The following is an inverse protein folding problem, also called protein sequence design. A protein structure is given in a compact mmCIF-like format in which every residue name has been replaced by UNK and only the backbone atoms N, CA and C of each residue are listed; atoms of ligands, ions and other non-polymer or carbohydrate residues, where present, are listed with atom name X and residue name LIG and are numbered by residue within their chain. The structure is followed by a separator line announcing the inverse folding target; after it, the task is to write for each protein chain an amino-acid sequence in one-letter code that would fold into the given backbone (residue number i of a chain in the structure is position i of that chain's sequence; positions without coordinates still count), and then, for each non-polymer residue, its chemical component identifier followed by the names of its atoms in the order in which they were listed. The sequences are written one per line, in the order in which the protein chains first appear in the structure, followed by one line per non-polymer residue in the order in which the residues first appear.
data_IF_789271670982
#
_entry.id   IF_789271670982
#
_cell.length_a   1.000
_cell.length_b   1.000
_cell.length_c   1.000
_cell.angle_alpha   90.00
_cell.angle_beta   90.00
_cell.angle_gamma   90.00
#
_symmetry.space_group_name_H-M   'P 1'
#
loop_
_entity.id
_entity.type
_entity.pdbx_description
1 polymer ?
#
# COMPACT_ATOMS: atom_id res chain seq x y z
N UNK A 1 -26.47 -7.38 -7.00
CA UNK A 1 -25.69 -8.15 -7.79
C UNK A 1 -25.80 -8.20 -9.35
N UNK A 2 -26.54 -7.65 -10.27
CA UNK A 2 -25.70 -7.82 -11.69
C UNK A 2 -24.68 -7.04 -12.14
N UNK A 3 -24.59 -5.78 -11.59
CA UNK A 3 -23.23 -4.88 -12.14
C UNK A 3 -22.15 -5.52 -11.63
N UNK A 4 -22.03 -6.60 -10.44
CA UNK A 4 -20.86 -6.87 -9.70
C UNK A 4 -19.93 -7.67 -10.62
N UNK A 5 -20.57 -8.81 -11.68
CA UNK A 5 -19.48 -9.68 -12.50
C UNK A 5 -19.27 -8.80 -13.30
N UNK A 6 -19.94 -7.48 -13.75
CA UNK A 6 -18.66 -6.61 -14.82
C UNK A 6 -17.65 -6.33 -13.93
N UNK A 7 -17.89 -5.42 -12.61
CA UNK A 7 -17.12 -4.79 -11.63
C UNK A 7 -15.59 -6.06 -11.22
N UNK A 8 -16.20 -7.38 -11.29
CA UNK A 8 -15.04 -8.54 -10.90
C UNK A 8 -14.10 -8.56 -11.98
N UNK A 9 -14.68 -9.03 -13.45
CA UNK A 9 -13.85 -9.07 -15.13
C UNK A 9 -12.63 -7.81 -15.15
N UNK A 10 -13.77 -6.71 -14.82
CA UNK A 10 -12.73 -5.45 -15.07
C UNK A 10 -11.38 -5.54 -14.15
N UNK A 11 -12.05 -5.82 -12.66
CA UNK A 11 -10.76 -5.82 -11.77
C UNK A 11 -9.52 -7.07 -11.87
N UNK A 12 -9.98 -8.08 -12.57
CA UNK A 12 -9.05 -8.87 -12.80
C UNK A 12 -8.83 -9.14 -13.75
N UNK A 13 -9.31 -8.29 -15.15
CA UNK A 13 -8.66 -7.38 -16.85
C UNK A 13 -7.25 -6.79 -15.69
N UNK A 14 -7.48 -5.58 -14.78
CA UNK A 14 -6.72 -5.06 -14.64
C UNK A 14 -5.46 -5.83 -13.55
N UNK A 15 -5.59 -6.71 -13.01
CA UNK A 15 -4.99 -7.26 -12.46
C UNK A 15 -3.66 -7.91 -12.96
N UNK A 16 -4.20 -8.72 -14.22
CA UNK A 16 -3.56 -9.42 -15.15
C UNK A 16 -2.52 -8.43 -15.75
N UNK A 17 -3.16 -7.28 -16.19
CA UNK A 17 -2.06 -5.99 -16.90
C UNK A 17 -1.23 -5.55 -15.43
N UNK A 18 -2.06 -5.58 -14.67
CA UNK A 18 -0.93 -4.97 -13.40
C UNK A 18 0.40 -5.92 -13.34
N UNK A 19 -0.18 -7.71 -12.81
CA UNK A 19 0.82 -8.43 -13.07
C UNK A 19 2.13 -8.00 -14.06
N UNK A 20 1.10 -8.17 -15.71
CA UNK A 20 1.86 -8.11 -16.97
C UNK A 20 2.96 -7.02 -16.60
N UNK A 21 2.74 -5.60 -16.21
CA UNK A 21 3.85 -4.51 -15.83
C UNK A 21 4.72 -4.89 -15.07
N UNK A 22 4.69 -5.19 -13.85
CA UNK A 22 5.34 -6.48 -12.49
C UNK A 22 6.42 -7.12 -13.40
N UNK A 23 5.94 -8.17 -14.51
CA UNK A 23 7.03 -9.01 -14.88
C UNK A 23 7.70 -8.50 -16.00
N UNK A 24 7.27 -7.42 -16.78
CA UNK A 24 7.84 -7.51 -17.64
C UNK A 24 8.70 -6.15 -17.94
N UNK A 25 8.61 -4.77 -17.27
CA UNK A 25 8.80 -3.60 -16.81
C UNK A 25 9.81 -3.73 -15.79
N UNK A 26 9.05 -4.25 -13.99
CA UNK A 26 10.09 -4.26 -13.25
C UNK A 26 9.69 -2.94 -12.57
N UNK A 27 10.40 -2.82 -11.69
CA UNK A 27 10.29 -1.42 -10.29
C UNK A 27 11.61 -0.80 -11.05
N UNK A 28 11.17 0.48 -10.74
CA UNK A 28 12.07 1.34 -10.48
C UNK A 28 13.13 1.91 -9.35
N UNK A 29 14.07 1.19 -8.80
CA UNK A 29 14.73 0.90 -7.61
C UNK A 29 14.87 2.41 -7.30
N UNK A 30 14.66 2.93 -6.29
CA UNK A 30 15.47 4.54 -5.32
C UNK A 30 16.62 4.27 -5.20
N UNK A 31 17.12 5.06 -4.02
CA UNK A 31 18.18 4.89 -3.85
C UNK A 31 18.45 4.54 -2.30
N UNK A 32 17.03 4.03 -1.29
CA UNK A 32 17.17 3.38 -0.59
C UNK A 32 17.10 1.84 -0.30
N UNK A 33 16.93 1.40 -2.29
CA UNK A 33 17.17 -0.40 -2.79
C UNK A 33 17.99 -0.02 -3.17
N UNK A 34 18.39 0.25 -4.07
CA UNK A 34 19.28 0.24 -5.32
C UNK A 34 20.74 0.92 -4.06
N UNK A 35 20.88 1.47 -3.34
CA UNK A 35 22.08 2.28 -2.81
C UNK A 35 22.52 3.42 -3.79
N UNK A 36 23.46 4.41 -3.56
CA UNK A 36 23.84 5.57 -3.89
C UNK A 36 23.37 7.12 -3.47
N UNK A 37 23.59 7.89 -4.09
CA UNK A 37 23.58 8.89 -3.23
C UNK A 37 22.81 10.10 -4.02
N UNK A 38 21.63 11.22 -3.40
CA UNK A 38 21.14 11.64 -4.14
C UNK A 38 21.42 13.69 -3.63
N UNK A 39 21.11 13.97 -4.74
CA UNK A 39 21.34 15.61 -4.23
C UNK A 39 20.46 16.20 -4.80
N UNK A 40 19.72 17.04 -4.23
CA UNK A 40 18.37 18.16 -4.42
C UNK A 40 19.16 19.58 -4.33
N UNK A 41 19.43 20.31 -5.68
CA UNK A 41 20.24 21.56 -5.62
C UNK A 41 19.09 22.59 -6.35
N UNK A 42 18.75 23.42 -5.56
CA UNK A 42 17.85 24.52 -6.30
C UNK A 42 18.41 25.52 -7.10
N UNK A 43 19.05 26.40 -7.99
CA UNK A 43 19.72 26.92 -8.47
C UNK A 43 19.26 28.22 -8.63
N UNK A 44 19.73 29.59 -8.44
CA UNK A 44 18.73 30.79 -8.83
C UNK A 44 18.29 31.16 -9.58
N UNK A 45 19.13 30.50 -11.15
CA UNK A 45 18.00 30.27 -12.72
C UNK A 45 17.67 29.41 -12.85
N UNK A 46 17.34 29.13 -14.05
CA UNK A 46 17.42 27.58 -14.60
C UNK A 46 18.30 26.77 -14.49
N UNK A 47 18.43 25.78 -14.15
CA UNK A 47 19.60 24.73 -13.92
C UNK A 47 20.00 24.32 -15.01
N UNK A 48 21.34 23.82 -15.41
CA UNK A 48 22.06 23.60 -16.29
C UNK A 48 22.23 22.64 -16.63
N UNK A 49 21.35 21.64 -16.77
CA UNK A 49 21.27 20.01 -16.55
C UNK A 49 22.37 19.19 -17.66
N UNK A 50 22.77 20.14 -18.60
CA UNK A 50 23.40 19.24 -19.49
C UNK A 50 25.26 19.10 -18.86
N UNK A 51 25.29 20.88 -18.84
CA UNK A 51 26.56 20.64 -18.01
C UNK A 51 26.71 20.16 -16.56
N UNK A 52 25.84 20.78 -15.84
CA UNK A 52 25.90 19.49 -14.36
C UNK A 52 26.41 17.91 -14.73
N UNK A 53 25.40 17.26 -15.93
CA UNK A 53 25.75 15.92 -16.25
C UNK A 53 27.01 16.14 -16.98
N UNK A 54 27.86 16.84 -17.32
CA UNK A 54 29.20 16.77 -17.90
C UNK A 54 30.12 17.27 -17.20
N UNK A 55 29.62 17.67 -15.80
CA UNK A 55 30.54 18.29 -15.04
C UNK A 55 30.58 16.68 -14.09
N UNK A 56 30.17 16.02 -13.87
CA UNK A 56 30.32 14.61 -12.79
C UNK A 56 30.48 13.87 -13.79
N UNK A 57 30.37 13.73 -15.43
CA UNK A 57 30.84 12.49 -16.08
C UNK A 57 32.19 12.20 -16.66
N UNK A 58 33.29 13.59 -15.82
CA UNK A 58 34.42 14.13 -16.32
C UNK A 58 34.88 13.14 -15.05
N UNK A 59 34.53 13.11 -14.03
CA UNK A 59 35.28 12.48 -12.53
C UNK A 59 34.98 10.95 -13.10
N UNK A 60 35.66 9.97 -12.98
CA UNK A 60 35.15 8.47 -13.64
C UNK A 60 34.36 7.70 -12.20
N UNK A 61 34.46 8.41 -10.84
CA UNK A 61 33.79 8.22 -9.71
C UNK A 61 32.49 7.83 -9.51
N UNK A 62 31.88 9.16 -10.64
CA UNK A 62 30.23 9.86 -10.96
C UNK A 62 29.74 8.99 -12.34
N UNK A 63 30.36 7.73 -12.67
CA UNK A 63 29.77 7.35 -13.63
C UNK A 63 28.54 6.76 -13.36
N UNK A 64 27.65 7.25 -14.72
CA UNK A 64 26.21 6.48 -14.65
C UNK A 64 25.34 7.67 -13.64
N UNK A 65 25.89 9.01 -13.28
CA UNK A 65 25.16 9.92 -12.99
C UNK A 65 23.83 10.40 -13.67
N UNK A 66 22.28 10.52 -13.04
CA UNK A 66 21.12 10.63 -13.48
C UNK A 66 21.15 12.35 -12.99
N UNK A 67 20.41 13.71 -13.67
CA UNK A 67 20.52 14.30 -13.66
C UNK A 67 18.56 14.69 -14.19
N UNK A 68 17.83 15.10 -13.42
CA UNK A 68 16.72 15.30 -13.75
C UNK A 68 15.93 16.59 -12.95
N UNK A 69 14.91 17.23 -13.87
CA UNK A 69 14.27 18.17 -12.90
C UNK A 69 13.52 17.76 -11.73
N UNK A 70 13.24 18.51 -11.04
CA UNK A 70 12.34 18.35 -9.58
C UNK A 70 11.21 19.46 -9.24
N UNK A 71 10.45 19.38 -10.11
CA UNK A 71 9.30 20.40 -9.79
C UNK A 71 9.27 21.62 -10.36
N UNK A 72 10.10 22.15 -10.68
CA UNK A 72 10.42 23.03 -11.72
C UNK A 72 11.89 23.13 -12.48
N UNK A 73 11.78 24.06 -13.11
CA UNK A 73 13.02 24.24 -13.95
C UNK A 73 14.07 24.79 -13.16
N UNK A 74 14.34 25.21 -12.08
CA UNK A 74 15.72 25.72 -11.30
C UNK A 74 15.69 24.61 -10.21
N UNK A 75 15.18 23.97 -10.22
CA UNK A 75 15.76 23.09 -9.05
C UNK A 75 15.36 21.44 -9.68
N UNK A 76 16.93 20.97 -9.56
CA UNK A 76 17.35 19.56 -9.88
C UNK A 76 17.37 18.67 -9.17
N UNK A 77 17.34 17.02 -9.55
CA UNK A 77 17.84 16.24 -8.36
C UNK A 77 18.76 15.56 -9.25
N UNK A 78 20.04 15.07 -8.85
CA UNK A 78 21.07 14.16 -9.24
C UNK A 78 21.35 13.05 -8.47
N UNK A 79 20.75 11.96 -8.91
CA UNK A 79 21.42 10.49 -8.66
C UNK A 79 22.70 10.30 -9.55
N UNK A 80 23.17 9.36 -8.22
CA UNK A 80 24.91 8.94 -8.72
C UNK A 80 24.84 7.34 -7.68
N UNK A 81 25.75 6.24 -8.21
CA UNK A 81 25.82 5.31 -7.99
C UNK A 81 26.70 5.91 -6.45
N UNK A 82 26.73 5.01 -5.49
CA UNK A 82 27.53 4.56 -3.93
C UNK A 82 29.09 4.99 -3.95
N UNK A 83 29.86 6.20 -4.10
CA UNK A 83 30.95 6.78 -4.21
C UNK A 83 31.49 6.29 -2.37
N UNK A 84 32.91 5.25 -2.50
CA UNK A 84 33.47 5.19 -1.07
C UNK A 84 34.15 6.44 -1.41
N UNK A 85 34.57 6.95 -0.12
CA UNK A 85 34.81 8.14 0.11
C UNK A 85 35.79 7.49 1.46
N UNK A 86 36.83 8.31 1.44
CA UNK A 86 37.91 7.71 2.48
C UNK A 86 37.63 8.29 3.60
N UNK A 87 38.28 8.28 4.96
CA UNK A 87 37.52 8.59 6.19
C UNK A 87 37.35 10.02 6.79
N UNK A 88 38.04 10.61 6.11
CA UNK A 88 38.32 12.49 5.82
C UNK A 88 37.97 12.98 4.73
N UNK A 89 37.01 12.36 3.77
CA UNK A 89 36.78 13.46 2.47
C UNK A 89 34.97 13.24 3.08
N UNK A 90 34.88 14.43 3.11
CA UNK A 90 33.28 14.78 2.51
C UNK A 90 32.87 14.78 1.22
N UNK A 91 32.07 14.17 1.50
CA UNK A 91 31.36 14.01 -0.39
C UNK A 91 30.21 15.03 -0.69
N UNK A 92 29.43 15.54 0.52
CA UNK A 92 29.38 16.71 0.47
C UNK A 92 30.06 17.98 -0.25
N UNK A 93 31.19 18.33 0.53
CA UNK A 93 32.11 19.22 0.06
C UNK A 93 32.84 18.72 -1.81
N UNK A 94 33.10 17.33 -2.04
CA UNK A 94 33.33 17.15 -3.25
C UNK A 94 32.24 17.44 -4.32
N UNK A 95 30.90 17.47 -4.01
CA UNK A 95 29.34 17.46 -5.01
C UNK A 95 29.62 18.95 -5.05
N UNK A 96 29.67 20.10 -3.66
CA UNK A 96 29.66 21.24 -4.06
C UNK A 96 30.87 21.77 -4.46
N UNK A 97 31.73 21.49 -4.74
CA UNK A 97 32.55 21.58 -5.69
C UNK A 97 33.22 21.74 -6.98
N UNK A 98 32.44 20.04 -7.51
CA UNK A 98 32.52 19.83 -8.31
C UNK A 98 30.83 20.90 -9.41
N UNK A 99 30.29 20.97 -8.31
CA UNK A 99 28.75 22.27 -9.08
C UNK A 99 29.38 23.69 -8.71
N UNK A 100 30.31 24.28 -8.47
CA UNK A 100 31.14 25.40 -8.44
C UNK A 100 30.86 26.14 -9.51
N UNK A 101 31.03 25.94 -11.01
CA UNK A 101 31.46 26.14 -12.18
C UNK A 101 30.02 26.27 -12.87
N UNK A 102 28.72 25.63 -12.06
CA UNK A 102 27.97 25.56 -12.64
C UNK A 102 26.52 26.64 -12.30
N UNK A 103 27.45 27.50 -11.58
CA UNK A 103 26.57 28.84 -11.26
C UNK A 103 26.17 28.94 -9.64
N UNK A 104 25.37 29.92 -9.24
CA UNK A 104 25.01 30.24 -7.78
C UNK A 104 23.76 29.18 -7.61
N UNK A 105 23.83 28.34 -6.57
CA UNK A 105 23.31 27.02 -6.52
C UNK A 105 23.21 27.01 -4.78
N UNK A 106 22.05 26.52 -4.13
CA UNK A 106 21.82 26.25 -3.19
C UNK A 106 21.51 24.67 -2.74
N UNK A 107 22.50 23.56 -2.58
CA UNK A 107 21.82 22.26 -1.66
C UNK A 107 21.28 22.41 -0.94
N UNK A 108 19.73 21.38 -1.08
CA UNK A 108 18.27 21.37 -0.26
C UNK A 108 18.70 19.93 0.55
N UNK A 109 19.07 19.31 -0.26
CA UNK A 109 19.08 18.01 0.57
C UNK A 109 20.42 16.77 -0.35
N UNK A 110 20.59 16.22 0.82
CA UNK A 110 21.82 15.40 0.49
C UNK A 110 21.78 14.02 1.48
N UNK A 111 21.34 13.22 0.26
CA UNK A 111 21.08 11.62 0.92
C UNK A 111 22.42 10.66 0.58
N UNK A 112 22.59 10.02 0.76
CA UNK A 112 23.28 9.12 0.91
C UNK A 112 23.06 7.43 1.42
N UNK A 113 23.01 6.14 0.55
CA UNK A 113 22.85 4.75 1.06
C UNK A 113 23.66 3.98 0.66
N UNK A 114 24.52 3.32 1.54
CA UNK A 114 25.21 2.46 1.20
C UNK A 114 24.80 0.88 0.66
N UNK A 115 25.09 0.20 -0.24
CA UNK A 115 24.58 -0.70 -0.90
C UNK A 115 24.25 -1.82 0.37
N UNK A 116 24.83 -2.11 1.25
CA UNK A 116 24.45 -2.87 2.20
C UNK A 116 23.34 -2.57 2.74
N UNK A 117 23.18 -1.51 3.41
CA UNK A 117 22.05 -0.50 3.99
C UNK A 117 20.55 -0.57 2.94
N UNK A 118 21.17 -0.74 1.33
CA UNK A 118 20.17 -0.37 0.74
C UNK A 118 19.39 -1.92 0.69
N UNK A 119 20.04 -2.97 0.77
CA UNK A 119 19.93 -4.50 0.36
C UNK A 119 18.98 -4.55 1.66
N UNK A 120 19.32 -4.37 3.17
CA UNK A 120 18.85 -4.49 4.11
C UNK A 120 17.38 -4.03 3.99
N UNK A 121 17.37 -2.53 3.98
CA UNK A 121 16.12 -2.59 3.78
C UNK A 121 15.30 -2.54 2.87
N UNK A 122 15.52 -3.30 1.56
CA UNK A 122 14.68 -3.73 0.30
C UNK A 122 14.26 -4.83 1.19
N UNK A 123 14.88 -5.78 2.01
CA UNK A 123 14.47 -6.60 2.82
C UNK A 123 13.60 -7.20 3.22
N UNK A 124 13.77 -5.96 4.38
CA UNK A 124 12.85 -5.57 5.74
C UNK A 124 11.49 -4.78 4.88
N UNK A 125 11.64 -4.37 3.93
CA UNK A 125 10.57 -3.75 3.42
C UNK A 125 9.29 -4.85 2.50
N UNK A 126 9.79 -5.89 2.27
CA UNK A 126 9.41 -7.12 1.25
C UNK A 126 8.68 -7.88 2.62
N UNK A 127 9.44 -7.96 3.62
CA UNK A 127 9.05 -8.71 4.81
C UNK A 127 8.12 -8.34 5.77
N UNK A 128 7.89 -6.61 5.75
CA UNK A 128 7.24 -5.87 6.18
C UNK A 128 5.60 -6.21 5.93
N UNK A 129 5.40 -6.09 4.46
CA UNK A 129 4.24 -6.36 4.15
C UNK A 129 4.12 -7.51 3.81
N UNK A 130 4.96 -8.90 3.66
CA UNK A 130 4.10 -10.35 3.98
C UNK A 130 4.10 -10.94 5.50
N UNK A 131 4.96 -9.95 6.51
CA UNK A 131 4.17 -10.14 8.04
C UNK A 131 2.84 -9.49 7.86
N UNK A 132 2.94 -8.28 7.66
CA UNK A 132 1.47 -7.78 7.76
C UNK A 132 -0.04 -8.17 7.09
N UNK A 133 0.21 -8.80 5.81
CA UNK A 133 -0.72 -9.72 5.31
C UNK A 133 -0.62 -10.91 5.94
N UNK A 134 0.11 -12.02 6.93
CA UNK A 134 0.15 -12.90 7.50
C UNK A 134 -0.47 -12.41 9.11
N UNK A 135 -0.20 -11.28 9.79
CA UNK A 135 -0.68 -10.86 10.90
C UNK A 135 -2.19 -10.56 10.83
N UNK A 136 -2.70 -9.93 9.41
CA UNK A 136 -4.63 -9.91 9.43
C UNK A 136 -4.78 -11.23 8.82
N UNK A 137 -4.23 -11.99 8.01
CA UNK A 137 -4.63 -13.65 8.25
C UNK A 137 -5.05 -13.87 9.39
N UNK A 138 -3.68 -14.09 10.40
CA UNK A 138 -4.24 -14.70 11.64
C UNK A 138 -5.40 -13.95 12.51
N UNK A 139 -5.43 -12.68 12.70
CA UNK A 139 -6.63 -12.07 13.11
C UNK A 139 -7.59 -11.95 12.92
N UNK A 140 -7.72 -12.00 11.32
CA UNK A 140 -9.23 -12.15 10.71
C UNK A 140 -9.71 -13.68 10.80
N UNK A 141 -8.73 -14.83 11.04
CA UNK A 141 -9.14 -16.14 11.08
C UNK A 141 -9.40 -16.36 12.58
N UNK A 142 -8.97 -15.49 13.14
CA UNK A 142 -9.27 -15.42 14.85
C UNK A 142 -11.04 -15.54 15.03
N UNK A 143 -11.16 -13.89 14.46
CA UNK A 143 -11.98 -13.14 14.27
C UNK A 143 -13.49 -13.75 13.77
N UNK A 144 -13.04 -14.32 12.73
CA UNK A 144 -14.11 -15.03 11.68
C UNK A 144 -13.77 -16.11 11.48
N UNK A 145 -14.75 -16.70 10.21
CA UNK A 145 -14.31 -17.97 10.00
C UNK A 145 -13.02 -17.93 8.79
N UNK A 146 -12.35 -18.67 8.59
CA UNK A 146 -11.27 -19.26 8.24
C UNK A 146 -11.03 -18.62 6.43
N UNK A 147 -12.45 -18.74 5.99
CA UNK A 147 -12.48 -18.43 4.73
C UNK A 147 -13.18 -16.75 4.50
N UNK A 148 -13.65 -16.27 4.95
CA UNK A 148 -13.52 -14.32 4.99
C UNK A 148 -12.06 -14.27 5.36
N UNK A 149 -11.32 -14.91 6.53
CA UNK A 149 -9.53 -14.21 6.55
C UNK A 149 -8.97 -14.89 4.98
N UNK A 150 -9.53 -15.46 4.30
CA UNK A 150 -8.58 -16.10 3.07
C UNK A 150 -9.23 -14.87 1.90
N UNK A 151 -10.48 -14.84 2.23
CA UNK A 151 -10.96 -13.85 1.03
C UNK A 151 -10.72 -12.05 1.03
N UNK A 152 -10.68 -12.01 2.48
CA UNK A 152 -9.57 -10.47 2.65
C UNK A 152 -8.08 -10.81 2.53
N UNK A 153 -7.65 -11.65 2.67
CA UNK A 153 -6.24 -12.09 2.38
C UNK A 153 -5.68 -11.42 0.51
N UNK A 154 -6.42 -12.63 -0.23
CA UNK A 154 -6.97 -12.42 -1.78
C UNK A 154 -7.01 -10.83 -2.27
N UNK A 155 -8.17 -10.12 -1.37
CA UNK A 155 -8.64 -8.93 -1.90
C UNK A 155 -7.36 -7.47 -2.06
N UNK A 156 -6.87 -8.23 -0.06
CA UNK A 156 -5.62 -7.26 -0.40
C UNK A 156 -4.65 -7.39 -1.25
N UNK A 157 -4.32 -8.66 -1.18
CA UNK A 157 -2.67 -9.01 -1.96
C UNK A 157 -3.22 -8.04 -3.86
N UNK A 158 -4.81 -8.18 -3.97
CA UNK A 158 -4.73 -7.57 -5.35
C UNK A 158 -5.00 -6.35 -5.45
N UNK A 159 -5.15 -5.75 -4.01
CA UNK A 159 -4.58 -3.96 -3.90
C UNK A 159 -3.45 -3.50 -3.69
N UNK A 160 -3.32 -4.78 -3.32
CA UNK A 160 -1.16 -3.88 -3.26
C UNK A 160 -0.73 -4.28 -4.90
N UNK A 161 -1.20 -5.28 -5.43
CA UNK A 161 -0.69 -5.49 -6.70
C UNK A 161 -1.23 -4.03 -7.70
N UNK A 162 -2.36 -4.02 -7.92
CA UNK A 162 -2.66 -3.27 -8.29
C UNK A 162 -1.70 -1.50 -8.34
N UNK A 163 -1.84 -1.18 -6.77
CA UNK A 163 -1.11 -0.18 -6.58
C UNK A 163 0.17 0.00 -6.77
N UNK A 164 0.63 -1.22 -6.58
CA UNK A 164 2.54 -1.41 -6.95
C UNK A 164 2.57 -0.72 -8.58
N UNK A 165 1.36 -1.78 -9.36
CA UNK A 165 1.43 -1.46 -10.68
C UNK A 165 1.60 0.11 -10.92
N UNK A 166 0.76 0.81 -10.10
CA UNK A 166 0.66 2.22 -10.43
C UNK A 166 1.74 3.06 -10.44
N UNK A 167 2.89 2.76 -9.62
CA UNK A 167 4.17 3.52 -9.68
C UNK A 167 5.05 2.77 -10.69
N UNK A 168 4.34 1.83 -11.31
CA UNK A 168 5.39 1.61 -12.60
C UNK A 168 5.36 2.42 -13.60
N UNK A 169 3.64 2.72 -13.51
CA UNK A 169 2.87 3.48 -14.42
C UNK A 169 2.90 4.66 -14.14
N UNK A 170 3.65 5.40 -13.27
CA UNK A 170 4.02 6.98 -13.10
C UNK A 170 5.34 7.11 -13.28
N UNK A 171 5.99 6.03 -13.25
CA UNK A 171 7.81 6.15 -13.24
C UNK A 171 8.36 6.55 -11.99
N UNK A 172 7.65 6.17 -11.23
CA UNK A 172 7.98 6.69 -9.32
C UNK A 172 8.76 5.52 -9.01
N UNK A 173 10.02 5.92 -8.48
CA UNK A 173 10.88 5.26 -7.94
C UNK A 173 10.41 4.08 -6.79
N UNK A 174 10.47 3.46 -6.88
CA UNK A 174 10.12 2.23 -5.27
C UNK A 174 11.45 2.39 -4.18
N UNK A 175 10.91 3.48 -3.64
CA UNK A 175 11.84 4.35 -1.77
C UNK A 175 10.74 3.58 -0.72
N UNK A 176 11.21 3.57 0.97
CA UNK A 176 10.75 3.52 1.90
C UNK A 176 9.15 3.74 1.51
N UNK A 177 9.15 5.53 1.51
CA UNK A 177 7.70 5.70 1.45
C UNK A 177 6.88 5.19 0.43
N UNK A 178 7.03 4.58 -0.83
CA UNK A 178 6.17 3.51 -1.42
C UNK A 178 5.98 2.25 -0.37
N UNK A 179 6.27 1.77 -0.03
CA UNK A 179 6.51 0.57 1.21
C UNK A 179 5.38 1.07 2.44
N UNK A 180 5.66 2.32 3.15
CA UNK A 180 4.88 2.91 3.88
C UNK A 180 3.17 3.19 3.15
N UNK A 181 3.44 3.70 1.79
CA UNK A 181 1.84 3.73 1.86
C UNK A 181 1.17 2.54 0.89
N UNK A 182 2.23 1.24 0.91
CA UNK A 182 1.35 -0.04 0.65
C UNK A 182 1.05 -0.41 1.87
N UNK A 183 1.86 -0.29 3.20
CA UNK A 183 1.54 -0.91 4.44
C UNK A 183 0.25 -0.05 4.72
N UNK A 184 0.26 1.24 4.59
CA UNK A 184 -0.61 2.14 5.29
C UNK A 184 -2.30 1.74 4.24
N UNK A 185 -1.98 1.64 3.04
CA UNK A 185 -3.27 1.23 2.37
C UNK A 185 -3.90 -0.13 2.68
N UNK A 186 -2.29 -1.58 2.89
CA UNK A 186 -2.89 -2.89 4.01
C UNK A 186 -4.23 -2.46 4.92
N UNK A 187 -3.84 -1.85 5.57
CA UNK A 187 -4.61 -1.20 6.84
C UNK A 187 -5.58 -0.09 6.78
N UNK A 188 -5.67 0.22 6.21
CA UNK A 188 -6.95 0.88 5.33
C UNK A 188 -7.76 0.37 4.57
N UNK A 189 -7.64 -0.63 3.43
CA UNK A 189 -8.21 -1.61 3.07
C UNK A 189 -9.16 -2.57 3.94
N UNK A 190 -8.50 -3.18 4.34
CA UNK A 190 -8.51 -4.50 5.83
C UNK A 190 -10.16 -3.96 6.57
N UNK A 191 -10.29 -2.41 6.77
CA UNK A 191 -10.48 -1.99 7.68
C UNK A 191 -12.31 -2.00 6.78
N UNK A 192 -12.46 -1.52 6.05
CA UNK A 192 -13.73 -1.59 5.31
C UNK A 192 -14.25 -3.15 4.84
N UNK A 193 -12.81 -3.81 4.67
CA UNK A 193 -13.75 -5.28 4.57
C UNK A 193 -13.94 -5.76 5.78
N UNK A 194 -13.65 -5.12 6.80
CA UNK A 194 -13.99 -6.11 8.21
C UNK A 194 -15.24 -5.66 8.14
N UNK A 195 -15.51 -4.11 8.18
CA UNK A 195 -17.14 -3.98 8.36
C UNK A 195 -18.03 -4.25 7.55
N UNK A 196 -17.71 -4.72 6.31
CA UNK A 196 -18.72 -5.60 5.21
C UNK A 196 -18.94 -6.78 5.80
N UNK A 197 -17.79 -7.59 6.32
CA UNK A 197 -17.95 -8.80 6.80
C UNK A 197 -18.65 -8.96 7.84
N UNK A 198 -18.74 -7.95 8.70
CA UNK A 198 -19.15 -8.21 10.28
C UNK A 198 -20.80 -8.31 9.86
N UNK A 199 -21.14 -7.28 8.96
CA UNK A 199 -22.47 -6.79 8.42
C UNK A 199 -22.89 -7.98 7.79
N UNK A 200 -21.94 -8.44 6.75
CA UNK A 200 -22.87 -10.12 6.57
C UNK A 200 -22.92 -10.81 7.25
N UNK A 201 -21.75 -11.08 8.42
CA UNK A 201 -22.31 -11.99 9.17
C UNK A 201 -23.71 -11.80 10.33
N UNK A 202 -24.09 -10.63 9.97
CA UNK A 202 -24.57 -10.22 10.57
C UNK A 202 -26.17 -10.23 10.25
N UNK A 203 -26.49 -9.91 8.95
CA UNK A 203 -27.60 -10.41 8.23
C UNK A 203 -27.71 -11.53 7.76
N UNK A 204 -26.78 -12.34 7.64
CA UNK A 204 -26.95 -14.10 7.88
C UNK A 204 -27.60 -14.33 9.02
N UNK A 205 -27.06 -13.90 10.20
CA UNK A 205 -27.40 -14.59 11.68
C UNK A 205 -28.80 -14.35 12.19
N UNK A 206 -29.46 -13.25 11.21
CA UNK A 206 -30.84 -12.55 11.13
C UNK A 206 -32.21 -13.65 11.08
N UNK A 207 -31.49 -14.34 10.26
CA UNK A 207 -32.65 -15.72 10.03
C UNK A 207 -33.61 -15.49 8.70
N UNK A 208 -33.76 -14.39 8.29
CA UNK A 208 -34.26 -13.56 7.33
C UNK A 208 -33.87 -13.90 6.14
N UNK A 209 -32.99 -14.52 5.94
CA UNK A 209 -32.42 -14.29 4.77
C UNK A 209 -31.77 -16.16 4.59
N UNK A 210 -32.32 -17.05 3.98
CA UNK A 210 -31.89 -18.28 3.76
C UNK A 210 -30.66 -18.04 2.16
N UNK A 211 -30.34 -16.88 1.57
CA UNK A 211 -29.79 -16.88 0.37
C UNK A 211 -28.58 -16.09 0.69
N UNK A 212 -27.25 -16.08 0.94
CA UNK A 212 -26.12 -15.40 1.08
C UNK A 212 -25.64 -14.68 0.13
N UNK A 213 -26.34 -14.83 -1.33
CA UNK A 213 -26.17 -13.39 -2.00
C UNK A 213 -26.99 -12.42 -2.09
N UNK A 214 -28.06 -12.32 -1.20
CA UNK A 214 -29.01 -11.57 -0.75
C UNK A 214 -28.66 -10.72 0.54
N UNK A 215 -28.33 -11.88 1.73
CA UNK A 215 -27.50 -11.35 3.29
C UNK A 215 -26.39 -10.22 2.12
N UNK A 216 -25.34 -10.65 1.73
CA UNK A 216 -24.33 -9.32 1.10
C UNK A 216 -25.13 -8.16 0.09
N UNK A 217 -26.14 -8.58 -0.81
CA UNK A 217 -26.71 -7.30 -1.39
C UNK A 217 -26.82 -6.43 -0.15
N UNK A 218 -27.90 -7.12 1.03
CA UNK A 218 -28.15 -6.56 1.99
C UNK A 218 -26.82 -5.45 2.94
N UNK A 219 -25.81 -6.36 3.27
CA UNK A 219 -25.25 -5.89 4.00
C UNK A 219 -24.11 -4.92 3.54
N UNK A 220 -23.82 -4.63 2.12
CA UNK A 220 -23.19 -3.80 1.39
C UNK A 220 -24.23 -2.75 0.76
N UNK A 221 -25.71 -2.80 0.89
CA UNK A 221 -26.36 -1.34 0.82
C UNK A 221 -26.82 -1.11 2.09
N UNK A 222 -26.45 -1.17 3.63
CA UNK A 222 -25.92 -0.89 4.79
C UNK A 222 -25.16 -0.13 4.91
N UNK A 223 -23.70 -0.86 4.47
CA UNK A 223 -22.49 -0.32 4.78
C UNK A 223 -22.21 0.55 4.19
N UNK A 224 -22.88 0.85 2.42
CA UNK A 224 -22.17 2.20 2.08
C UNK A 224 -22.15 3.10 2.05
N UNK A 225 -22.96 3.78 2.63
CA UNK A 225 -23.06 5.37 3.04
C UNK A 225 -21.48 5.25 3.91
N UNK A 226 -21.45 4.31 4.88
CA UNK A 226 -19.80 4.46 5.72
C UNK A 226 -18.68 4.72 5.20
N UNK A 227 -18.87 3.55 4.60
CA UNK A 227 -17.30 3.13 3.52
C UNK A 227 -17.37 4.36 2.87
N UNK A 228 -17.97 4.92 1.80
CA UNK A 228 -17.99 5.92 0.82
C UNK A 228 -17.51 7.13 1.65
N UNK A 229 -18.20 7.46 3.01
CA UNK A 229 -17.98 8.85 3.71
C UNK A 229 -16.57 8.62 4.29
N UNK A 230 -16.07 7.46 4.80
CA UNK A 230 -14.77 6.87 5.15
C UNK A 230 -13.65 7.08 3.98
N UNK A 231 -13.91 6.61 2.86
CA UNK A 231 -12.81 6.57 1.86
C UNK A 231 -13.20 8.03 1.19
N UNK A 232 -13.79 8.82 1.01
CA UNK A 232 -14.04 9.99 0.38
C UNK A 232 -13.16 11.25 1.11
N UNK A 233 -13.15 11.04 2.68
CA UNK A 233 -12.31 12.05 3.00
C UNK A 233 -10.67 11.39 3.31
N UNK A 234 -10.91 10.28 3.78
CA UNK A 234 -8.83 10.12 3.02
C UNK A 234 -8.21 10.47 1.48
N UNK A 235 -9.16 9.96 0.51
CA UNK A 235 -9.29 10.55 -1.03
C UNK A 235 -9.03 12.21 -0.82
N UNK A 236 -9.69 12.81 -0.63
CA UNK A 236 -9.75 14.44 -0.67
C UNK A 236 -8.30 14.76 0.06
N UNK A 237 -8.30 14.05 1.58
CA UNK A 237 -6.66 14.47 2.31
C UNK A 237 -5.61 14.07 1.09
N UNK A 238 -5.45 12.48 0.33
CA UNK A 238 -4.65 12.31 -0.27
C UNK A 238 -4.51 13.14 -1.57
N UNK A 239 -5.64 13.13 -1.96
CA UNK A 239 -5.31 14.07 -3.32
C UNK A 239 -4.79 15.84 -2.85
N UNK A 240 -5.12 16.31 -2.26
CA UNK A 240 -4.38 17.44 -1.88
C UNK A 240 -2.77 17.66 -1.85
N UNK A 241 -2.47 16.17 -0.61
CA UNK A 241 -1.60 16.61 -0.79
C UNK A 241 -0.92 15.92 -1.93
N UNK A 242 -1.22 15.42 -3.04
CA UNK A 242 -0.56 14.66 -4.12
C UNK A 242 -0.97 15.82 -5.54
N UNK A 243 -1.50 16.91 -4.91
CA UNK A 243 -1.90 17.98 -6.10
C UNK A 243 -0.68 19.02 -5.63
N UNK A 244 -0.72 19.35 -4.20
CA UNK A 244 -0.27 20.41 -3.56
C UNK A 244 1.22 20.20 -2.70
N UNK A 245 1.03 18.70 -2.79
CA UNK A 245 2.43 18.52 -1.84
C UNK A 245 3.98 18.60 -2.89
N UNK A 246 4.68 18.80 -2.05
CA UNK A 246 6.32 18.38 -2.88
C UNK A 246 6.19 17.29 -3.55
N UNK A 247 7.30 17.45 -4.38
CA UNK A 247 7.71 16.52 -4.94
C UNK A 247 8.56 15.32 -4.33
N UNK A 248 9.21 15.32 -3.41
CA UNK A 248 8.89 14.06 -2.54
C UNK A 248 8.00 13.12 -1.71
N UNK A 249 6.91 14.08 -1.37
CA UNK A 249 6.10 13.02 -1.07
C UNK A 249 4.96 12.42 -1.85
N UNK A 250 5.50 12.05 -3.43
CA UNK A 250 4.79 11.85 -4.57
C UNK A 250 4.75 10.61 -4.63
N UNK A 251 5.81 9.89 -3.73
CA UNK A 251 6.07 8.28 -3.71
C UNK A 251 5.15 7.75 -2.88
N UNK A 252 4.46 8.52 -1.71
CA UNK A 252 3.52 7.78 -0.45
C UNK A 252 2.04 8.53 -0.84
N UNK A 253 1.97 9.68 -1.63
CA UNK A 253 0.98 10.27 -2.02
C UNK A 253 -0.09 9.97 -3.30
N UNK A 254 0.66 9.29 -3.91
CA UNK A 254 -0.07 9.15 -5.38
C UNK A 254 -0.74 7.83 -5.34
N UNK A 255 0.64 6.63 -4.62
CA UNK A 255 -0.26 5.26 -4.24
C UNK A 255 -0.93 5.31 -3.52
N UNK A 256 -1.32 6.16 -2.21
CA UNK A 256 -2.31 6.33 -1.39
C UNK A 256 -3.91 6.66 -2.28
N UNK A 257 -3.39 7.73 -2.72
CA UNK A 257 -4.61 7.99 -3.73
C UNK A 257 -5.48 7.19 -4.13
N UNK A 258 -4.58 6.22 -5.52
CA UNK A 258 -5.03 5.24 -5.91
C UNK A 258 -5.72 4.20 -5.04
N UNK A 259 -4.52 4.16 -3.89
CA UNK A 259 -5.01 2.83 -3.16
C UNK A 259 -6.22 2.71 -2.19
N UNK A 260 -6.39 4.51 -2.31
CA UNK A 260 -8.25 4.11 -1.56
C UNK A 260 -9.36 3.88 -2.27
N UNK A 261 -9.18 4.63 -4.09
CA UNK A 261 -9.98 4.12 -4.96
C UNK A 261 -10.51 2.72 -4.72
N UNK A 262 -8.86 2.07 -5.02
CA UNK A 262 -8.87 0.37 -5.21
C UNK A 262 -9.43 -0.41 -4.25
N UNK A 263 -9.14 0.10 -2.82
CA UNK A 263 -9.55 -0.58 -1.79
C UNK A 263 -10.83 -0.43 -1.46
N UNK A 264 -11.43 0.76 -1.59
CA UNK A 264 -12.72 0.85 -1.14
C UNK A 264 -13.51 -0.18 -2.25
N UNK A 265 -13.64 0.11 -3.78
CA UNK A 265 -14.33 -0.77 -4.55
C UNK A 265 -13.65 -2.46 -4.07
N UNK A 266 -12.62 -2.62 -4.34
CA UNK A 266 -12.16 -4.11 -3.52
C UNK A 266 -12.91 -4.47 -2.58
N UNK A 267 -13.12 -4.33 -1.48
CA UNK A 267 -13.63 -4.32 -0.06
C UNK A 267 -15.39 -4.57 -0.53
N UNK A 268 -15.75 -3.47 -1.41
CA UNK A 268 -17.56 -3.61 -1.68
C UNK A 268 -17.71 -5.32 -2.70
N UNK A 269 -16.90 -5.54 -3.66
CA UNK A 269 -17.24 -6.19 -4.70
C UNK A 269 -16.47 -7.26 -4.81
N UNK A 270 -15.05 -7.36 -4.60
CA UNK A 270 -14.15 -8.25 -4.76
C UNK A 270 -14.15 -9.71 -3.55
N UNK A 271 -13.70 -8.53 -2.32
CA UNK A 271 -13.98 -9.24 -1.56
C UNK A 271 -14.77 -10.07 -0.69
N UNK A 272 -16.47 -9.33 -0.93
CA UNK A 272 -17.60 -10.59 -0.11
C UNK A 272 -18.04 -11.92 -1.86
N UNK A 273 -17.53 -11.61 -3.16
CA UNK A 273 -17.23 -12.63 -3.82
C UNK A 273 -16.23 -13.34 -3.73
N UNK A 274 -15.05 -13.52 -3.46
CA UNK A 274 -13.80 -14.21 -3.19
C UNK A 274 -14.97 -14.92 -2.46
N UNK A 275 -15.11 -14.99 -1.05
CA UNK A 275 -15.84 -15.29 0.20
C UNK A 275 -17.10 -16.70 -0.53
N UNK A 276 -18.15 -16.06 -1.23
CA UNK A 276 -18.88 -16.58 -1.77
C UNK A 276 -18.62 -17.83 -2.91
N UNK A 277 -17.01 -17.58 -3.46
CA UNK A 277 -16.48 -18.84 -4.38
C UNK A 277 -15.85 -19.76 -3.56
N UNK A 278 -16.03 -19.33 -2.44
CA UNK A 278 -14.49 -20.07 -1.69
C UNK A 278 -15.70 -21.30 -0.90
N UNK A 279 -16.82 -21.11 -1.18
CA UNK A 279 -17.56 -22.33 -1.03
C UNK A 279 -18.33 -21.82 0.55
N UNK A 280 -18.64 -20.59 0.48
CA UNK A 280 -18.58 -20.54 2.17
C UNK A 280 -20.32 -21.19 2.72
N UNK A 281 -20.54 -22.37 3.02
CA UNK A 281 -21.58 -22.95 3.42
C UNK A 281 -22.37 -21.95 4.66
N UNK A 282 -23.28 -21.62 4.24
CA UNK A 282 -24.47 -20.93 5.45
C UNK A 282 -24.82 -21.69 6.32
N UNK A 283 -25.26 -23.10 6.17
CA UNK A 283 -25.51 -23.75 7.12
C UNK A 283 -24.79 -24.44 8.10
N UNK A 284 -23.67 -24.56 8.00
CA UNK A 284 -22.73 -24.98 8.95
C UNK A 284 -22.25 -23.83 9.36
N UNK A 285 -22.12 -22.74 8.95
CA UNK A 285 -21.93 -21.38 9.20
C UNK A 285 -22.71 -21.34 10.67
N UNK A 286 -24.28 -21.53 10.51
CA UNK A 286 -24.92 -20.75 11.67
C UNK A 286 -25.17 -21.94 12.69
N UNK A 287 -25.16 -23.46 12.39
CA UNK A 287 -24.84 -24.41 13.19
C UNK A 287 -23.63 -24.46 14.16
N UNK A 288 -22.22 -24.32 13.64
CA UNK A 288 -21.84 -23.69 14.60
C UNK A 288 -21.38 -22.59 15.25
N UNK A 289 -22.19 -21.41 14.72
CA UNK A 289 -22.29 -20.06 15.79
C UNK A 289 -23.19 -20.62 16.73
N UNK A 290 -24.45 -21.08 16.43
CA UNK A 290 -25.67 -21.36 17.49
C UNK A 290 -24.74 -22.21 18.46
N UNK A 291 -24.09 -23.39 18.15
CA UNK A 291 -23.44 -24.17 19.02
C UNK A 291 -22.40 -23.49 20.20
N UNK A 292 -21.25 -22.62 19.55
CA UNK A 292 -21.19 -21.72 20.88
C UNK A 292 -21.20 -21.07 21.18
N UNK A 293 -22.70 -19.66 20.72
CA UNK A 293 -23.97 -19.48 21.44
C UNK A 293 -24.24 -19.69 22.48
N UNK A 294 -24.68 -20.92 22.25
CA UNK A 294 -25.30 -22.22 22.81
C UNK A 294 -24.17 -22.42 24.58
N UNK A 295 -23.16 -22.78 24.08
CA UNK A 295 -22.29 -23.15 24.90
C UNK A 295 -21.77 -21.93 26.15
N UNK A 296 -21.74 -21.08 25.15
CA UNK A 296 -21.58 -19.64 26.14
C UNK A 296 -22.71 -19.71 27.17
N UNK A 297 -24.11 -19.56 26.98
CA UNK A 297 -25.38 -19.36 27.48
C UNK A 297 -25.22 -20.30 28.80
N UNK A 298 -24.54 -21.70 28.45
CA UNK A 298 -24.77 -22.69 29.01
C UNK A 298 -23.80 -22.73 30.49
N UNK A 299 -22.61 -22.10 29.77
CA UNK A 299 -21.20 -21.32 30.59
C UNK A 299 -21.64 -20.39 31.48
N UNK A 300 -22.18 -19.71 31.70
CA UNK A 300 -22.81 -18.43 31.95
C UNK A 300 -24.07 -18.79 32.85
N UNK A 301 -25.10 -19.91 32.62
CA UNK A 301 -26.16 -20.61 33.53
C UNK A 301 -25.51 -21.16 34.47
N UNK A 302 -23.99 -21.76 34.12
CA UNK A 302 -23.53 -22.73 35.33
C UNK A 302 -22.65 -21.66 36.48
N UNK A 303 -21.88 -20.66 35.64
CA UNK A 303 -21.60 -18.97 36.46
C UNK A 303 -22.48 -18.58 37.80
N UNK A 304 -23.89 -18.47 37.25
CA UNK A 304 -24.88 -17.89 38.03
C UNK A 304 -25.03 -18.87 39.30
N UNK A 305 -25.14 -20.51 38.76
CA UNK A 305 -25.84 -21.66 39.76
C UNK A 305 -24.92 -21.26 40.57
N UNK A 306 -23.61 -21.25 40.55
CA UNK A 306 -22.24 -21.62 41.59
C UNK A 306 -22.14 -20.19 42.34
N UNK A 307 -22.26 -18.98 41.84
CA UNK A 307 -22.81 -17.72 42.23
C UNK A 307 -24.10 -17.71 43.34
N UNK A 308 -25.21 -18.42 43.09
CA UNK A 308 -25.95 -18.45 43.69
C UNK A 308 -26.25 -19.84 44.86
N UNK A 309 -25.37 -20.58 45.01
CA UNK A 309 -25.28 -21.45 45.89
C UNK A 309 -25.94 -22.64 45.56
N UNK A 310 -26.50 -23.09 44.40
CA UNK A 310 -27.87 -24.19 44.12
C UNK A 310 -26.66 -25.01 43.60
N UNK A 311 -25.52 -25.43 43.61
CA UNK A 311 -24.57 -26.74 43.24
C UNK A 311 -24.13 -26.87 44.10
#
# INVERSE_FOLDING_TARGET
MRYSNYGVIVSAILALLALGLLFFKGFSLGIDFAGGSLVQVRYTQNAPIKEVRDLFEKEARFKGVQVSEFGSKEEILIKFPFVETAENEDLNAIVANILKPSGDFEIRKFDTVGPRVGSELKEKGILSLILALMAIMVYVSFRYEWRFALASVIALVHDVILVASSVIVFKIDMNLEVIAALLTLIGYSINDTIIIFDRIREEMLSQKTQNAAKAIDEAISSTLTRTLLTSLTVFFVVLILCVFGSKIIIGFSLPMLIGTIVGTYSSIFIAPKVALLLGFDMGKYYENEARKIKKAQEKEKMRRLYEGGQV
#
